data_IF_282757546924
#
_entry.id   IF_282757546924
#
_cell.length_a   1.000
_cell.length_b   1.000
_cell.length_c   1.000
_cell.angle_alpha   90.00
_cell.angle_beta   90.00
_cell.angle_gamma   90.00
#
_symmetry.space_group_name_H-M   'P 1'
#
loop_
_entity.id
_entity.type
_entity.pdbx_description
1 polymer ?
#
# COMPACT_ATOMS: atom_id res chain seq x y z
N UNK A 1 15.51 16.59 2.21
CA UNK A 1 16.54 15.02 2.65
C UNK A 1 15.82 14.12 1.40
N UNK A 2 17.39 13.89 0.56
CA UNK A 2 17.29 12.63 -0.54
C UNK A 2 17.13 11.45 0.26
N UNK A 3 16.48 10.37 -0.32
CA UNK A 3 16.50 9.22 0.10
C UNK A 3 17.72 8.29 0.63
N UNK A 4 18.73 8.99 -0.24
CA UNK A 4 20.29 8.17 -0.28
C UNK A 4 21.06 8.43 1.23
N UNK A 5 20.56 8.88 2.01
CA UNK A 5 21.69 8.87 2.96
C UNK A 5 21.02 8.65 4.36
N UNK A 6 19.85 7.83 4.35
CA UNK A 6 19.84 7.63 6.05
C UNK A 6 20.44 6.61 6.90
N UNK A 7 20.49 5.88 6.21
CA UNK A 7 21.39 4.72 7.19
C UNK A 7 20.99 3.99 7.86
N UNK A 8 19.72 3.78 7.26
CA UNK A 8 18.55 2.98 8.76
C UNK A 8 18.51 1.42 8.53
N UNK A 9 19.73 0.93 9.74
CA UNK A 9 19.93 -0.57 9.83
C UNK A 9 18.96 -1.22 10.06
N UNK A 10 18.05 -2.05 9.31
CA UNK A 10 17.26 -3.09 9.93
C UNK A 10 18.79 -4.57 10.10
N UNK A 11 18.03 -4.64 11.22
CA UNK A 11 18.68 -5.81 12.17
C UNK A 11 20.25 -5.50 12.67
N UNK A 12 20.93 -4.08 12.02
CA UNK A 12 21.95 -4.22 12.39
C UNK A 12 23.44 -4.27 11.16
N UNK A 13 22.39 -5.26 10.24
CA UNK A 13 22.79 -6.10 9.06
C UNK A 13 22.76 -5.53 7.61
N UNK A 14 21.45 -4.88 7.42
CA UNK A 14 21.01 -4.54 6.11
C UNK A 14 20.86 -3.12 6.70
N UNK A 15 21.74 -1.95 5.58
CA UNK A 15 21.19 -0.61 5.95
C UNK A 15 19.65 -0.21 4.48
N UNK A 16 18.88 0.19 4.69
CA UNK A 16 17.89 0.02 3.97
C UNK A 16 17.52 2.10 4.24
N UNK A 17 17.31 2.51 2.79
CA UNK A 17 17.21 3.78 3.13
C UNK A 17 15.77 4.50 2.89
N UNK A 18 14.64 3.24 3.28
CA UNK A 18 13.35 3.40 3.66
C UNK A 18 12.99 3.26 5.29
N UNK A 19 12.47 4.63 5.25
CA UNK A 19 12.33 4.89 7.03
C UNK A 19 10.63 3.67 7.01
N UNK A 20 10.89 2.48 7.17
CA UNK A 20 9.39 1.49 6.82
C UNK A 20 9.26 0.17 7.87
N UNK A 21 10.56 0.04 8.89
CA UNK A 21 10.91 -0.96 9.98
C UNK A 21 10.20 -0.61 10.93
N UNK A 22 10.26 1.35 11.26
CA UNK A 22 9.85 1.31 12.79
C UNK A 22 9.30 2.15 12.21
N UNK A 23 7.53 2.42 12.25
CA UNK A 23 6.91 3.36 11.68
C UNK A 23 6.06 4.26 12.95
N UNK A 24 6.51 5.72 12.74
CA UNK A 24 6.21 6.23 14.33
C UNK A 24 5.98 7.53 13.66
N UNK A 25 5.27 8.47 14.25
CA UNK A 25 4.82 9.89 13.93
C UNK A 25 5.67 10.72 13.26
N UNK A 26 6.99 10.53 13.87
CA UNK A 26 8.28 11.39 13.01
C UNK A 26 8.98 10.68 11.81
N UNK A 27 7.74 9.72 11.08
CA UNK A 27 8.74 9.30 10.60
C UNK A 27 9.04 9.63 8.87
N UNK A 28 10.06 10.08 8.13
CA UNK A 28 10.42 10.35 7.78
C UNK A 28 9.78 10.14 5.93
N UNK A 29 9.53 9.63 5.58
CA UNK A 29 8.71 9.32 4.40
C UNK A 29 6.72 9.91 4.43
N UNK A 30 6.48 9.79 5.87
CA UNK A 30 5.36 10.62 6.14
C UNK A 30 6.00 12.17 6.51
N UNK A 31 6.83 12.35 6.44
CA UNK A 31 7.31 14.36 7.07
C UNK A 31 7.41 14.58 5.80
N UNK A 32 7.73 14.02 4.78
CA UNK A 32 8.30 13.85 3.03
C UNK A 32 6.94 14.12 2.53
N UNK A 33 5.69 12.93 2.51
CA UNK A 33 4.70 13.24 1.71
C UNK A 33 4.09 14.41 2.25
N UNK A 34 3.94 14.98 3.98
CA UNK A 34 3.87 16.06 4.16
C UNK A 34 3.68 17.24 3.77
N UNK A 35 5.38 17.50 3.61
CA UNK A 35 6.55 18.42 2.87
C UNK A 35 5.71 18.75 1.41
N UNK A 36 5.73 17.64 0.47
CA UNK A 36 5.04 17.74 -1.01
C UNK A 36 3.44 18.43 -0.92
N UNK A 37 2.36 17.88 0.01
CA UNK A 37 1.24 18.34 -0.12
C UNK A 37 1.22 19.83 0.12
N UNK A 38 1.77 19.73 1.98
CA UNK A 38 1.53 21.90 1.74
C UNK A 38 2.17 22.36 0.50
N UNK A 39 3.66 21.72 0.44
CA UNK A 39 3.83 22.76 -0.72
C UNK A 39 3.42 23.04 -2.01
N UNK A 40 2.38 21.62 -2.20
CA UNK A 40 1.21 22.00 -3.35
C UNK A 40 0.28 22.66 -3.44
N UNK A 41 0.09 22.47 -1.92
CA UNK A 41 -1.41 23.53 -1.74
C UNK A 41 -0.66 24.99 -1.42
N UNK A 42 0.22 24.94 -1.32
CA UNK A 42 0.50 26.88 -1.17
C UNK A 42 0.73 27.19 -2.50
N UNK A 43 1.11 26.47 -4.07
CA UNK A 43 1.23 26.80 -4.86
C UNK A 43 0.30 27.08 -6.40
N UNK A 44 -0.35 25.80 -6.01
CA UNK A 44 -1.58 25.41 -6.70
C UNK A 44 -3.09 25.30 -6.39
N UNK A 45 -3.14 24.78 -5.54
CA UNK A 45 -4.59 23.88 -4.51
C UNK A 45 -3.98 22.72 -4.50
N UNK A 46 -4.97 22.12 -3.78
CA UNK A 46 -4.76 20.69 -3.88
C UNK A 46 -6.41 20.43 -3.61
N UNK A 47 -6.54 19.52 -4.62
CA UNK A 47 -8.28 18.68 -4.06
C UNK A 47 -8.46 17.73 -3.16
N UNK A 48 -8.56 17.99 -1.69
CA UNK A 48 -7.73 16.78 -0.71
C UNK A 48 -8.70 15.36 -0.46
N UNK A 49 -9.79 15.82 -1.17
CA UNK A 49 -10.80 14.79 -1.44
C UNK A 49 -10.09 13.56 -2.68
N UNK A 50 -8.80 13.99 -3.66
CA UNK A 50 -8.61 13.41 -4.54
C UNK A 50 -7.14 13.14 -4.09
N UNK A 51 -5.85 12.72 -3.01
CA UNK A 51 -5.05 12.54 -2.61
C UNK A 51 -5.30 11.23 -2.93
N UNK A 52 -4.08 10.66 -3.59
CA UNK A 52 -3.63 9.46 -3.81
C UNK A 52 -2.26 8.54 -3.93
N UNK A 53 -2.09 7.78 -3.65
CA UNK A 53 -0.67 6.83 -3.13
C UNK A 53 -0.34 5.88 -4.33
N UNK A 54 0.39 5.65 -5.09
CA UNK A 54 0.74 4.14 -5.44
C UNK A 54 2.38 4.35 -5.27
N UNK A 55 2.73 2.43 -5.06
CA UNK A 55 3.76 1.84 -4.89
C UNK A 55 4.29 1.12 -5.23
N UNK A 56 5.70 0.76 -5.44
CA UNK A 56 6.29 -0.99 -5.66
C UNK A 56 7.44 -1.20 -4.72
N UNK A 57 7.60 -2.24 -4.89
CA UNK A 57 8.22 -3.18 -3.97
C UNK A 57 8.71 -2.19 -2.03
N UNK A 58 9.84 -1.60 -1.86
CA UNK A 58 9.60 -0.90 -0.94
C UNK A 58 9.04 0.55 -0.93
N UNK A 59 8.96 1.34 -2.00
CA UNK A 59 7.87 2.05 -2.14
C UNK A 59 6.32 1.79 -2.08
N UNK A 60 5.97 0.50 -1.71
CA UNK A 60 4.73 -0.54 -1.46
C UNK A 60 4.61 -0.04 -0.28
N UNK A 61 5.72 -0.64 0.50
CA UNK A 61 5.60 -0.36 2.16
C UNK A 61 5.64 0.91 2.41
N UNK A 62 6.02 2.05 2.11
CA UNK A 62 6.20 3.47 1.86
C UNK A 62 4.58 3.45 2.15
N UNK A 63 3.71 3.43 1.05
CA UNK A 63 2.49 3.96 1.19
C UNK A 63 1.26 2.96 1.85
N UNK A 64 1.72 1.76 2.49
CA UNK A 64 1.02 1.14 3.14
C UNK A 64 0.85 1.40 4.60
N UNK A 65 2.38 2.11 4.82
CA UNK A 65 2.87 2.75 5.85
C UNK A 65 1.97 3.91 6.14
N UNK A 66 1.83 5.09 4.71
CA UNK A 66 1.03 6.07 4.61
C UNK A 66 -0.42 6.24 4.69
N UNK A 67 -0.62 4.44 4.42
CA UNK A 67 -2.10 4.22 4.83
C UNK A 67 -2.59 3.88 5.94
N UNK A 68 -1.15 3.35 6.71
CA UNK A 68 -1.52 2.94 8.31
C UNK A 68 -1.24 4.26 9.25
N UNK A 69 -0.41 6.34 8.86
CA UNK A 69 -0.21 6.67 9.86
C UNK A 69 -0.41 8.01 9.05
N UNK A 70 -1.30 8.15 7.84
CA UNK A 70 -1.82 8.95 7.04
C UNK A 70 -2.92 8.99 6.64
N UNK A 71 -4.03 7.58 6.71
CA UNK A 71 -4.93 7.31 6.04
C UNK A 71 -6.48 8.06 5.52
N UNK A 72 -5.85 9.58 7.04
CA UNK A 72 -7.31 10.29 6.88
C UNK A 72 -6.99 11.13 5.60
N UNK A 73 -6.01 11.45 5.11
CA UNK A 73 -5.37 12.19 4.32
C UNK A 73 -5.91 11.73 2.84
N UNK A 74 -6.14 10.64 2.69
CA UNK A 74 -6.00 9.48 1.51
C UNK A 74 -6.99 9.06 1.04
N UNK A 75 -7.55 9.41 0.01
CA UNK A 75 -8.72 8.84 -1.11
C UNK A 75 -8.45 7.42 -1.34
N UNK A 76 -7.37 7.20 -2.30
CA UNK A 76 -7.34 5.78 -2.59
C UNK A 76 -5.76 5.28 -2.58
N UNK A 77 -5.58 3.89 -2.94
CA UNK A 77 -4.38 3.71 -2.70
C UNK A 77 -4.00 2.41 -3.98
N UNK A 78 -2.78 2.19 -4.41
CA UNK A 78 -2.66 1.38 -5.49
C UNK A 78 -1.02 1.04 -4.91
N UNK A 79 -0.51 -0.74 -4.75
CA UNK A 79 0.46 -0.97 -4.47
C UNK A 79 0.92 -2.62 -4.86
N UNK A 80 1.96 -2.29 -5.81
CA UNK A 80 2.61 -3.41 -6.62
C UNK A 80 4.02 -4.33 -5.44
N UNK A 81 3.36 -4.93 -5.11
CA UNK A 81 3.84 -6.13 -4.13
C UNK A 81 4.60 -5.26 -2.79
N UNK A 82 3.54 -4.55 -2.23
CA UNK A 82 3.92 -3.96 -0.92
C UNK A 82 3.39 -4.90 0.10
N UNK A 83 3.32 -4.84 1.50
CA UNK A 83 2.72 -5.20 2.58
C UNK A 83 2.54 -4.04 3.81
N UNK A 84 1.62 -4.31 4.35
CA UNK A 84 1.60 -3.48 5.71
C UNK A 84 2.16 -4.37 7.01
N UNK A 85 2.88 -3.60 7.80
CA UNK A 85 4.04 -4.29 8.57
C UNK A 85 3.54 -4.16 10.18
N UNK A 86 2.03 -3.79 10.03
CA UNK A 86 0.88 -3.70 11.43
C UNK A 86 -0.42 -4.92 11.25
N UNK A 87 0.08 -6.10 10.24
CA UNK A 87 -0.67 -7.26 9.67
C UNK A 87 0.33 -8.24 10.31
N UNK A 88 -0.29 -9.06 11.74
CA UNK A 88 0.12 -9.88 12.34
C UNK A 88 0.25 -11.59 11.41
N UNK A 89 -0.91 -11.50 10.62
CA UNK A 89 -0.30 -12.82 9.17
C UNK A 89 0.96 -12.41 8.69
N UNK A 90 1.17 -11.51 7.97
CA UNK A 90 2.65 -10.59 7.49
C UNK A 90 3.78 -11.22 8.54
N UNK A 91 3.92 -10.73 9.44
CA UNK A 91 4.61 -10.53 10.67
C UNK A 91 4.94 -12.21 10.74
N UNK A 92 4.24 -13.31 11.12
CA UNK A 92 3.71 -14.82 11.07
C UNK A 92 5.10 -15.71 9.71
N UNK A 93 5.25 -14.96 8.76
CA UNK A 93 5.79 -15.58 7.89
C UNK A 93 7.24 -15.24 7.77
N UNK A 94 7.73 -14.17 8.53
CA UNK A 94 9.07 -13.52 8.54
C UNK A 94 10.12 -14.40 9.84
N UNK A 95 9.43 -14.67 10.47
CA UNK A 95 10.59 -15.41 11.84
C UNK A 95 11.19 -14.40 12.20
N UNK A 96 12.29 -14.73 12.47
CA UNK A 96 13.64 -13.83 13.30
C UNK A 96 13.64 -12.38 12.76
N UNK A 97 12.79 -12.12 11.28
CA UNK A 97 12.75 -10.60 11.32
C UNK A 97 11.45 -9.85 11.90
N UNK A 98 10.52 -10.36 11.97
CA UNK A 98 9.56 -9.96 12.36
C UNK A 98 9.32 -8.82 13.78
N UNK A 99 10.63 -9.45 14.76
CA UNK A 99 10.93 -8.52 16.01
C UNK A 99 11.75 -7.26 15.57
N UNK A 100 11.96 -7.11 13.97
CA UNK A 100 12.18 -5.76 13.86
C UNK A 100 11.17 -4.86 13.14
N UNK A 101 10.44 -5.36 12.75
CA UNK A 101 9.28 -4.51 12.03
C UNK A 101 8.40 -3.99 13.50
N UNK A 102 7.91 -2.65 13.58
CA UNK A 102 7.33 -2.23 14.53
C UNK A 102 5.89 -1.17 13.96
N UNK A 103 5.16 -1.29 13.61
CA UNK A 103 3.92 -0.67 12.68
C UNK A 103 2.99 -0.33 14.04
N UNK A 104 2.14 0.90 13.97
CA UNK A 104 1.30 1.52 14.96
C UNK A 104 0.16 0.58 13.94
N UNK A 105 -0.80 0.07 14.92
CA UNK A 105 -2.55 -0.36 14.59
C UNK A 105 -2.82 0.81 13.75
N UNK A 106 -3.77 -0.49 12.74
CA UNK A 106 -4.28 0.98 11.65
C UNK A 106 -5.89 1.07 11.67
N UNK A 107 -5.30 2.45 12.87
CA UNK A 107 -6.33 3.31 13.07
C UNK A 107 -7.47 4.30 12.20
N UNK A 108 -7.13 4.50 11.21
CA UNK A 108 -7.41 5.32 9.68
C UNK A 108 -8.91 4.87 10.12
N UNK A 109 -9.68 5.78 10.10
CA UNK A 109 -11.46 5.50 9.86
C UNK A 109 -11.73 6.54 8.53
N UNK A 110 -11.11 6.99 7.96
CA UNK A 110 -11.27 7.13 6.48
C UNK A 110 -10.85 5.59 5.75
N UNK A 111 -12.32 5.39 5.35
CA UNK A 111 -12.31 4.13 5.00
C UNK A 111 -11.77 4.44 3.22
N UNK A 112 -11.24 4.24 2.72
CA UNK A 112 -10.29 4.55 1.28
C UNK A 112 -10.39 3.04 0.72
N UNK A 113 -9.76 3.42 -0.50
CA UNK A 113 -9.87 2.17 -1.56
C UNK A 113 -8.57 1.58 -2.08
N UNK A 114 -8.33 0.40 -1.78
CA UNK A 114 -6.69 -0.23 -2.28
C UNK A 114 -6.32 -1.56 -3.22
N UNK A 115 -5.80 -1.11 -4.15
CA UNK A 115 -5.76 -1.96 -5.37
C UNK A 115 -4.11 -2.48 -4.84
N UNK A 116 -4.30 -3.94 -5.00
CA UNK A 116 -3.10 -4.52 -4.73
C UNK A 116 -2.88 -5.67 -5.75
N UNK A 117 -1.00 -5.09 -6.24
CA UNK A 117 -0.84 -6.06 -7.34
C UNK A 117 -0.25 -7.26 -7.48
N UNK A 118 0.46 -8.12 -7.20
CA UNK A 118 1.25 -9.12 -6.86
C UNK A 118 1.22 -10.02 -8.69
N UNK A 119 2.31 -10.41 -8.28
CA UNK A 119 3.05 -11.12 -9.71
C UNK A 119 2.98 -12.69 -9.22
N UNK A 120 2.12 -13.02 -8.58
CA UNK A 120 1.68 -15.03 -7.89
C UNK A 120 3.03 -15.44 -7.17
N UNK A 121 2.53 -16.89 -7.04
CA UNK A 121 3.91 -17.18 -6.40
C UNK A 121 5.59 -17.22 -6.35
N UNK A 122 5.77 -16.52 -7.46
CA UNK A 122 6.82 -16.25 -7.73
C UNK A 122 7.57 -14.75 -7.63
N UNK A 123 6.38 -13.71 -6.87
CA UNK A 123 6.48 -12.63 -6.44
C UNK A 123 7.18 -12.44 -5.16
N UNK A 124 8.26 -13.01 -5.10
CA UNK A 124 9.11 -12.52 -3.77
C UNK A 124 10.49 -12.12 -4.10
N UNK A 125 10.47 -11.92 -2.84
CA UNK A 125 12.63 -11.10 -2.65
C UNK A 125 13.12 -11.71 -1.62
N UNK A 126 14.18 -12.19 -1.48
CA UNK A 126 15.49 -12.81 -0.76
C UNK A 126 15.56 -11.33 0.26
N UNK A 127 14.81 -11.35 1.90
CA UNK A 127 15.49 -10.77 2.45
C UNK A 127 16.59 -11.28 3.42
N UNK A 128 18.20 -11.63 3.06
CA UNK A 128 18.70 -12.80 3.69
C UNK A 128 18.11 -13.69 3.94
N UNK A 129 17.71 -13.51 5.82
CA UNK A 129 17.20 -14.42 6.41
C UNK A 129 15.54 -15.05 6.63
N UNK A 130 15.02 -13.94 5.83
CA UNK A 130 13.80 -14.24 5.26
C UNK A 130 13.59 -14.04 3.81
N UNK A 131 12.25 -14.54 3.40
CA UNK A 131 11.57 -14.50 1.87
C UNK A 131 10.58 -13.64 2.09
N UNK A 132 10.45 -12.80 1.42
CA UNK A 132 9.33 -12.24 1.21
C UNK A 132 8.00 -12.38 0.12
N UNK A 133 7.05 -12.89 0.65
CA UNK A 133 6.26 -13.59 -0.22
C UNK A 133 4.82 -12.76 -0.64
N UNK A 134 5.15 -11.94 -1.71
CA UNK A 134 3.79 -10.93 -1.75
C UNK A 134 2.21 -10.98 -2.46
N UNK A 135 2.69 -12.33 -2.89
CA UNK A 135 1.24 -13.11 -2.92
C UNK A 135 0.31 -12.87 -2.00
N UNK A 136 1.18 -13.65 -0.32
CA UNK A 136 0.62 -14.03 0.37
C UNK A 136 0.71 -12.67 1.32
N UNK A 137 1.34 -11.48 1.91
CA UNK A 137 1.15 -10.16 1.94
C UNK A 137 -0.29 -9.45 0.93
N UNK A 138 -0.65 -9.36 0.18
CA UNK A 138 -1.19 -9.02 -0.86
C UNK A 138 -2.82 -9.56 -0.47
N UNK A 139 -2.91 -11.18 -0.13
CA UNK A 139 -4.20 -11.87 0.65
C UNK A 139 -4.61 -11.30 2.18
N UNK A 140 -3.22 -11.33 2.55
CA UNK A 140 -3.70 -10.83 4.23
C UNK A 140 -3.85 -9.21 4.42
N UNK A 141 -2.85 -8.60 3.25
CA UNK A 141 -3.23 -7.05 3.45
C UNK A 141 -4.83 -6.67 3.12
N UNK A 142 -5.53 -7.40 1.89
CA UNK A 142 -6.91 -7.29 1.52
C UNK A 142 -7.87 -7.57 2.58
N UNK A 143 -7.75 -9.12 3.41
CA UNK A 143 -8.24 -9.39 4.18
C UNK A 143 -8.59 -8.03 5.16
N UNK A 144 -7.46 -8.25 5.57
CA UNK A 144 -7.38 -7.12 7.26
C UNK A 144 -8.23 -5.62 6.86
N UNK A 145 -7.57 -4.87 5.64
CA UNK A 145 -8.20 -4.02 5.51
C UNK A 145 -9.54 -4.18 4.92
N UNK A 146 -10.34 -5.30 4.24
CA UNK A 146 -11.34 -5.65 3.83
C UNK A 146 -12.25 -5.90 5.36
N UNK A 147 -11.75 -6.18 6.22
CA UNK A 147 -12.06 -6.47 7.84
C UNK A 147 -12.49 -5.26 8.38
N UNK A 148 -11.70 -3.76 8.12
CA UNK A 148 -11.71 -2.56 8.60
C UNK A 148 -12.41 -1.93 7.78
N UNK A 149 -13.36 -2.33 7.16
CA UNK A 149 -14.20 -1.70 6.65
C UNK A 149 -13.67 -1.04 5.02
N UNK A 150 -12.32 -1.65 4.54
CA UNK A 150 -11.74 -0.89 3.36
C UNK A 150 -12.39 -1.31 2.25
N UNK A 151 -12.60 -1.19 1.06
CA UNK A 151 -12.31 -1.43 -0.05
C UNK A 151 -11.65 -2.03 -0.84
N UNK A 152 -11.31 -3.22 -1.10
CA UNK A 152 -10.05 -3.61 -2.10
C UNK A 152 -10.13 -4.41 -2.83
N UNK A 153 -9.27 -4.18 -3.78
CA UNK A 153 -9.09 -4.74 -5.07
C UNK A 153 -7.78 -6.17 -5.34
N UNK A 154 -7.85 -6.97 -5.27
CA UNK A 154 -6.81 -8.14 -5.49
C UNK A 154 -6.34 -8.81 -6.88
N UNK A 155 -5.31 -8.61 -7.01
CA UNK A 155 -4.83 -8.59 -8.51
C UNK A 155 -3.38 -9.41 -8.30
N UNK A 156 -3.63 -10.64 -9.11
CA UNK A 156 -2.61 -11.45 -9.51
C UNK A 156 -2.27 -11.27 -10.71
N UNK A 157 -1.11 -10.49 -11.49
CA UNK A 157 -0.48 -10.79 -13.16
C UNK A 157 0.32 -11.97 -13.25
N UNK A 158 0.72 -12.77 -12.43
CA UNK A 158 1.40 -13.97 -12.42
C UNK A 158 2.95 -13.41 -12.76
N UNK A 159 3.49 -12.23 -13.17
CA UNK A 159 4.44 -11.74 -13.47
C UNK A 159 5.70 -11.62 -12.48
N UNK A 160 5.55 -12.58 -11.40
CA UNK A 160 6.85 -12.55 -10.65
C UNK A 160 6.88 -10.92 -10.20
N UNK A 161 7.92 -10.51 -9.26
CA UNK A 161 8.72 -9.39 -8.63
C UNK A 161 8.39 -7.81 -9.62
N UNK A 162 7.46 -7.55 -10.21
CA UNK A 162 7.48 -6.35 -11.30
C UNK A 162 6.73 -5.71 -11.62
N UNK A 163 7.07 -4.57 -11.72
CA UNK A 163 5.88 -3.12 -12.04
C UNK A 163 5.98 -2.68 -13.47
N UNK A 164 5.21 -1.73 -14.14
CA UNK A 164 3.99 -2.53 -14.18
C UNK A 164 3.49 -3.62 -14.82
N UNK A 165 2.42 -4.64 -14.23
CA UNK A 165 2.32 -5.44 -15.41
C UNK A 165 1.36 -5.26 -16.36
N UNK A 166 1.16 -5.65 -17.17
CA UNK A 166 0.35 -5.57 -18.82
C UNK A 166 -1.08 -5.49 -17.96
N UNK A 167 -1.88 -4.57 -19.10
CA UNK A 167 -3.32 -4.33 -18.83
C UNK A 167 -4.00 -3.58 -17.34
N UNK A 168 -2.43 -3.53 -16.20
CA UNK A 168 -3.27 -2.61 -15.19
C UNK A 168 -2.13 -1.39 -15.26
N UNK A 169 -1.76 -0.34 -15.77
CA UNK A 169 -0.92 0.17 -16.54
C UNK A 169 -1.32 1.82 -16.28
N UNK A 170 -0.61 3.37 -16.04
CA UNK A 170 -1.37 4.39 -16.32
C UNK A 170 -2.27 5.05 -15.70
N UNK A 171 -3.03 4.47 -17.22
CA UNK A 171 -4.20 4.48 -17.10
C UNK A 171 -5.51 3.80 -16.23
N UNK A 172 -5.61 2.82 -16.26
CA UNK A 172 -6.14 1.93 -14.98
C UNK A 172 -5.32 2.76 -13.56
N UNK A 173 -4.58 3.16 -13.66
CA UNK A 173 -4.28 3.58 -12.20
C UNK A 173 -4.98 4.88 -11.60
N UNK A 174 -5.40 5.91 -12.81
CA UNK A 174 -5.96 7.37 -12.70
C UNK A 174 -6.92 7.04 -12.79
N UNK A 175 -7.70 6.00 -13.93
CA UNK A 175 -9.26 5.81 -13.66
C UNK A 175 -9.82 5.62 -12.47
N UNK A 176 -8.96 4.46 -11.42
CA UNK A 176 -8.92 4.18 -10.44
C UNK A 176 -9.06 4.96 -8.98
N UNK A 177 -8.09 5.92 -9.25
CA UNK A 177 -7.99 7.48 -8.73
C UNK A 177 -9.14 7.93 -8.29
N UNK A 178 -9.44 8.33 -10.16
CA UNK A 178 -9.94 9.50 -10.53
C UNK A 178 -11.67 9.06 -9.60
N UNK A 179 -12.06 7.54 -9.75
CA UNK A 179 -12.88 7.12 -9.19
C UNK A 179 -13.23 7.08 -7.88
N UNK A 180 -12.28 6.88 -7.10
CA UNK A 180 -12.10 6.91 -5.63
C UNK A 180 -11.98 8.01 -5.19
N UNK A 181 -12.66 8.96 -5.10
CA UNK A 181 -12.16 10.28 -4.42
C UNK A 181 -12.46 9.72 -2.89
N UNK A 182 -11.60 10.48 -2.07
CA UNK A 182 -12.03 10.58 -0.14
C UNK A 182 -13.89 10.11 -0.40
N UNK A 183 -14.23 9.52 1.24
CA UNK A 183 -15.75 9.57 1.72
C UNK A 183 -16.33 8.51 0.76
N UNK A 184 -16.13 7.88 -0.46
CA UNK A 184 -16.34 7.19 -1.35
C UNK A 184 -16.99 5.94 -0.10
N UNK A 185 -18.70 5.92 -0.21
CA UNK A 185 -18.80 4.99 0.75
C UNK A 185 -18.80 3.93 0.03
N UNK A 186 -19.14 3.39 -1.00
CA UNK A 186 -19.18 2.06 -2.02
C UNK A 186 -18.66 2.58 -2.93
N UNK A 187 -17.64 1.43 -3.20
CA UNK A 187 -17.00 1.58 -4.36
C UNK A 187 -18.09 1.24 -5.72
N UNK A 188 -17.48 2.48 -6.78
CA UNK A 188 -18.34 2.45 -8.17
C UNK A 188 -17.68 1.19 -9.08
N UNK A 189 -16.99 -0.04 -8.37
CA UNK A 189 -16.83 -1.42 -8.75
C UNK A 189 -17.39 -2.14 -8.05
N UNK A 190 -18.40 -1.93 -7.38
CA UNK A 190 -18.93 -3.10 -6.53
C UNK A 190 -20.22 -3.59 -7.47
N UNK A 191 -20.72 -3.05 -8.29
CA UNK A 191 -21.40 -4.27 -9.55
C UNK A 191 -20.47 -5.04 -10.57
N UNK A 192 -18.69 -4.65 -10.53
CA UNK A 192 -18.23 -5.20 -11.72
C UNK A 192 -16.84 -4.14 -11.84
N UNK A 193 -15.75 -4.75 -12.03
CA UNK A 193 -14.91 -3.92 -12.81
C UNK A 193 -14.90 -3.31 -14.04
N UNK A 194 -14.13 -2.22 -14.10
CA UNK A 194 -14.41 -1.52 -15.58
C UNK A 194 -13.82 -2.70 -16.66
N UNK A 195 -14.46 -2.49 -17.95
CA UNK A 195 -13.89 -3.52 -18.55
C UNK A 195 -12.98 -3.99 -19.34
N UNK A 196 -11.99 -3.10 -19.08
CA UNK A 196 -10.95 -3.14 -19.76
C UNK A 196 -9.68 -3.33 -18.37
N UNK A 197 -10.19 -3.21 -17.47
CA UNK A 197 -9.50 -3.99 -16.15
C UNK A 197 -9.23 -5.56 -16.77
N UNK A 198 -7.77 -5.76 -16.12
CA UNK A 198 -7.49 -7.36 -16.62
C UNK A 198 -8.55 -8.40 -15.80
N UNK A 199 -8.62 -9.61 -15.84
CA UNK A 199 -9.43 -10.47 -15.77
C UNK A 199 -8.82 -11.32 -14.41
N UNK A 200 -7.67 -10.67 -13.94
CA UNK A 200 -6.59 -11.45 -13.07
C UNK A 200 -6.97 -10.01 -11.88
N UNK A 201 -7.67 -9.22 -11.99
CA UNK A 201 -7.87 -8.35 -11.06
C UNK A 201 -9.56 -8.74 -10.13
N UNK A 202 -9.76 -9.00 -8.69
CA UNK A 202 -10.99 -9.36 -8.05
C UNK A 202 -11.54 -8.36 -7.00
N UNK A 203 -12.95 -7.26 -7.29
CA UNK A 203 -13.14 -6.82 -6.29
C UNK A 203 -13.11 -7.83 -4.73
N UNK A 204 -12.74 -7.03 -3.57
CA UNK A 204 -13.32 -7.86 -2.60
C UNK A 204 -13.74 -6.84 -1.60
N UNK A 205 -14.81 -7.33 -1.76
CA UNK A 205 -15.65 -6.03 -0.67
C UNK A 205 -15.58 -5.59 0.66
N UNK A 206 -15.56 -4.84 1.06
CA UNK A 206 -15.45 -4.44 2.93
C UNK A 206 -16.74 -5.09 3.36
N UNK A 207 -15.92 -5.87 4.62
CA UNK A 207 -16.59 -6.76 5.68
C UNK A 207 -17.15 -6.06 6.60
N UNK A 208 -16.51 -5.15 7.20
CA UNK A 208 -16.11 -4.22 8.40
C UNK A 208 -17.37 -3.51 8.14
N UNK A 209 -18.61 -3.57 9.00
CA UNK A 209 -20.12 -2.90 8.64
C UNK A 209 -19.82 -1.45 9.24
N UNK A 210 -20.78 -0.68 8.09
CA UNK A 210 -21.62 0.39 9.29
C UNK A 210 -21.14 1.12 10.04
#
# INVERSE_FOLDING_TARGET
MTPEDTDFTLMGLLTIDWDVAVVTTDNREAAMFDAILACLETRWGVDEDRVHAVGFSMGGFVVDALGTIRGEALASVVTYSGAYGNNDANLAGLGVVAGAIDWPDHATTNRYAQVFLHGGTTDTYSAMVATLHFDQFAANDSAMLGGLGHDTFLCNHGGGHTAPPPGFMAAQIVEFFRDHPRGTASSPYAAGLPADWPSYCTHVAATGGG
#
